data_IF_791149469662
#
_entry.id   IF_791149469662
#
_cell.length_a   1.000
_cell.length_b   1.000
_cell.length_c   1.000
_cell.angle_alpha   90.00
_cell.angle_beta   90.00
_cell.angle_gamma   90.00
#
_symmetry.space_group_name_H-M   'P 1'
#
loop_
_entity.id
_entity.type
_entity.pdbx_description
1 polymer ?
#
# COMPACT_ATOMS: atom_id res chain seq x y z
N UNK A 1 -13.84 22.62 10.15
CA UNK A 1 -13.33 21.69 9.24
C UNK A 1 -11.90 21.52 9.49
N UNK A 2 -11.59 20.15 9.65
CA UNK A 2 -9.81 19.55 9.89
C UNK A 2 -9.98 18.51 8.90
N UNK A 3 -9.19 19.14 8.15
CA UNK A 3 -8.97 17.91 7.13
C UNK A 3 -7.73 16.77 7.33
N UNK A 4 -7.90 15.73 7.28
CA UNK A 4 -7.07 14.44 7.80
C UNK A 4 -5.86 14.69 6.40
N UNK A 5 -4.61 15.51 6.54
CA UNK A 5 -3.32 15.48 6.20
C UNK A 5 -3.33 13.60 5.78
N UNK A 6 -3.50 13.12 4.73
CA UNK A 6 -2.75 12.18 4.98
C UNK A 6 -1.19 12.72 4.16
N UNK A 7 -0.12 11.97 4.78
CA UNK A 7 1.66 11.63 4.60
C UNK A 7 1.47 11.98 3.30
N UNK A 8 2.24 13.09 3.04
CA UNK A 8 3.02 13.05 1.54
C UNK A 8 4.67 12.46 1.85
N UNK A 9 4.99 11.87 0.89
CA UNK A 9 6.38 11.33 0.85
C UNK A 9 7.49 11.90 1.44
N UNK A 10 7.42 13.20 1.17
CA UNK A 10 8.68 14.69 1.86
C UNK A 10 8.12 14.40 3.09
N UNK A 11 7.15 14.18 3.62
CA UNK A 11 6.89 14.17 4.84
C UNK A 11 7.28 12.88 5.88
N UNK A 12 7.16 12.01 5.41
CA UNK A 12 7.96 10.60 5.64
C UNK A 12 9.62 10.62 6.06
N UNK A 13 9.96 11.37 5.35
CA UNK A 13 11.64 11.71 4.95
C UNK A 13 11.87 12.37 6.33
N UNK A 14 11.02 13.70 6.39
CA UNK A 14 11.32 14.85 7.36
C UNK A 14 10.91 14.51 8.62
N UNK A 15 10.62 13.30 8.97
CA UNK A 15 10.07 12.50 10.98
C UNK A 15 10.83 11.71 11.14
N UNK A 16 12.27 11.76 10.97
CA UNK A 16 13.13 10.64 11.26
C UNK A 16 13.95 11.33 12.22
N UNK A 17 13.00 11.59 13.46
CA UNK A 17 13.19 11.76 15.11
C UNK A 17 12.08 11.92 15.53
N UNK A 18 11.14 10.96 16.31
CA UNK A 18 10.74 11.51 17.63
C UNK A 18 10.37 9.96 18.16
N UNK A 19 10.47 9.67 19.46
CA UNK A 19 10.34 8.44 19.94
C UNK A 19 8.44 8.45 20.60
N UNK A 20 7.81 7.67 20.71
CA UNK A 20 6.44 7.59 20.79
C UNK A 20 6.65 8.17 22.38
N UNK A 21 6.05 8.85 23.33
CA UNK A 21 5.47 8.57 24.84
C UNK A 21 4.24 7.46 24.95
N UNK A 22 4.49 7.06 26.02
CA UNK A 22 3.34 6.27 26.69
C UNK A 22 2.78 6.65 27.53
N UNK A 23 1.61 5.81 28.24
CA UNK A 23 0.36 6.07 28.98
C UNK A 23 -0.68 6.37 28.25
N UNK A 24 -2.11 6.17 29.03
CA UNK A 24 -2.47 5.37 29.88
C UNK A 24 -3.60 4.82 29.46
N UNK A 25 -4.64 3.77 30.23
CA UNK A 25 -5.61 3.43 30.17
C UNK A 25 -6.71 4.40 31.32
N UNK A 26 -7.53 4.66 30.63
CA UNK A 26 -9.03 5.12 31.74
C UNK A 26 -10.24 4.55 30.97
N UNK A 27 -10.85 3.69 31.97
CA UNK A 27 -12.32 3.16 32.43
C UNK A 27 -13.51 3.67 32.27
N UNK A 28 -14.04 4.41 31.80
CA UNK A 28 -15.62 4.83 32.11
C UNK A 28 -17.07 3.52 31.38
N UNK A 29 -17.44 3.29 32.46
CA UNK A 29 -18.89 2.56 32.49
C UNK A 29 -19.79 3.66 32.23
N UNK A 30 -20.79 3.53 31.96
CA UNK A 30 -22.28 3.42 32.61
C UNK A 30 -23.32 3.85 31.34
N UNK A 31 -24.50 2.98 31.40
CA UNK A 31 -26.01 3.34 31.45
C UNK A 31 -26.38 2.79 30.04
N UNK A 32 -27.42 2.18 30.36
CA UNK A 32 -28.23 1.78 29.54
C UNK A 32 -29.54 3.04 29.47
N UNK A 33 -30.29 3.81 28.38
CA UNK A 33 -31.95 3.92 28.43
C UNK A 33 -32.17 3.22 27.04
N UNK A 34 -33.03 2.86 27.68
CA UNK A 34 -34.45 2.53 26.19
C UNK A 34 -35.42 3.31 26.26
N UNK A 35 -35.15 3.38 24.57
CA UNK A 35 -36.55 3.95 23.73
C UNK A 35 -36.99 3.29 22.61
N UNK A 36 -37.88 2.99 22.37
CA UNK A 36 -38.78 2.50 21.72
C UNK A 36 -38.86 3.67 20.57
N UNK A 37 -39.01 3.50 19.30
CA UNK A 37 -39.88 3.98 18.57
C UNK A 37 -39.32 3.48 17.05
N UNK A 38 -39.74 2.72 16.12
CA UNK A 38 -39.91 2.26 14.89
C UNK A 38 -41.25 3.42 14.75
N UNK A 39 -41.73 3.95 13.38
CA UNK A 39 -41.30 3.30 12.02
C UNK A 39 -40.20 3.80 10.76
N UNK A 40 -40.70 2.55 9.48
CA UNK A 40 -40.34 2.76 8.22
C UNK A 40 -38.82 2.63 7.68
N UNK A 41 -39.09 1.95 6.69
CA UNK A 41 -38.27 1.93 5.28
C UNK A 41 -37.27 2.99 4.89
N UNK A 42 -36.01 2.12 5.11
CA UNK A 42 -34.42 2.73 5.06
C UNK A 42 -33.92 1.68 4.22
N UNK A 43 -33.36 2.54 3.04
CA UNK A 43 -32.30 1.74 2.30
C UNK A 43 -31.11 1.15 3.35
N UNK A 44 -30.79 -0.39 3.14
CA UNK A 44 -29.60 -1.02 3.71
C UNK A 44 -28.34 -0.04 3.31
N UNK A 45 -27.67 0.35 4.64
CA UNK A 45 -26.38 1.31 4.77
C UNK A 45 -25.44 -0.04 3.88
N UNK A 46 -24.73 0.50 2.89
CA UNK A 46 -23.88 -0.23 2.38
C UNK A 46 -22.58 -1.22 3.68
N UNK A 47 -23.56 -2.17 2.65
CA UNK A 47 -22.28 -3.26 3.98
C UNK A 47 -21.09 -2.95 4.14
N UNK A 48 -20.76 -3.07 5.01
CA UNK A 48 -19.30 -3.33 5.08
C UNK A 48 -18.35 -4.45 4.46
N UNK A 49 -17.89 -4.24 3.55
CA UNK A 49 -16.83 -5.28 2.95
C UNK A 49 -15.95 -5.70 3.82
N UNK A 50 -15.97 -6.63 3.91
CA UNK A 50 -15.24 -7.47 4.87
C UNK A 50 -13.73 -7.87 3.93
N UNK A 51 -12.53 -7.68 4.24
CA UNK A 51 -11.73 -8.72 3.39
C UNK A 51 -12.01 -9.47 3.17
N UNK A 52 -11.70 -10.21 1.93
CA UNK A 52 -11.76 -11.33 1.10
C UNK A 52 -10.68 -12.28 2.17
N UNK A 53 -11.45 -13.68 2.60
CA UNK A 53 -10.09 -14.51 3.40
C UNK A 53 -8.71 -14.43 3.22
N UNK A 54 -8.58 -14.58 1.34
CA UNK A 54 -7.23 -14.69 0.46
C UNK A 54 -6.21 -13.64 0.75
N UNK A 55 -7.17 -12.71 1.62
CA UNK A 55 -5.49 -11.38 2.05
C UNK A 55 -5.80 -10.66 3.89
N UNK A 56 -6.45 -12.58 4.21
CA UNK A 56 -6.17 -12.29 5.97
C UNK A 56 -4.76 -12.79 5.83
N UNK A 57 -3.66 -12.75 6.78
CA UNK A 57 -2.76 -13.13 7.33
C UNK A 57 -2.79 -14.57 7.82
N UNK A 58 -2.14 -15.69 8.04
CA UNK A 58 -2.35 -16.55 8.35
C UNK A 58 -1.23 -16.45 10.01
N UNK A 59 -2.20 -15.54 11.03
CA UNK A 59 -1.91 -15.84 11.97
C UNK A 59 -2.90 -15.67 13.67
N UNK A 60 -2.63 -15.86 14.06
CA UNK A 60 -3.56 -16.38 15.37
C UNK A 60 -4.71 -15.89 15.92
N UNK A 61 -4.52 -14.44 15.49
CA UNK A 61 -5.25 -13.38 16.10
C UNK A 61 -6.35 -12.35 15.39
N UNK A 62 -7.55 -11.75 15.40
CA UNK A 62 -8.41 -11.28 14.50
C UNK A 62 -7.84 -10.12 14.80
N UNK A 63 -7.37 -9.33 15.32
CA UNK A 63 -7.24 -7.99 16.03
C UNK A 63 -5.74 -7.19 15.98
N UNK A 64 -5.05 -8.54 15.01
CA UNK A 64 -3.61 -8.32 14.93
C UNK A 64 -3.54 -6.74 13.89
N UNK A 65 -2.65 -6.18 14.34
CA UNK A 65 -2.01 -4.90 13.35
C UNK A 65 -1.25 -5.37 12.24
N UNK A 66 -1.95 -4.45 11.23
CA UNK A 66 -1.08 -5.31 9.49
C UNK A 66 -0.11 -3.71 9.46
N UNK A 67 0.93 -4.56 8.06
CA UNK A 67 1.56 -3.75 7.64
C UNK A 67 1.33 -3.70 5.99
N UNK A 68 1.52 -3.01 5.33
CA UNK A 68 2.00 -2.97 3.93
C UNK A 68 3.37 -2.63 3.63
N UNK A 69 4.16 -3.24 2.93
CA UNK A 69 5.51 -3.17 1.87
C UNK A 69 5.09 -2.90 0.30
N UNK A 70 5.84 -1.36 0.52
CA UNK A 70 5.60 -1.31 -1.03
C UNK A 70 7.27 -0.95 -1.34
N UNK A 71 7.55 -0.69 -2.75
CA UNK A 71 8.92 -0.35 -3.09
C UNK A 71 8.80 1.29 -2.61
N UNK A 72 10.05 1.78 -2.44
CA UNK A 72 10.11 3.42 -2.25
C UNK A 72 10.59 3.67 -3.64
N UNK A 73 10.55 4.40 -4.32
CA UNK A 73 10.85 4.93 -5.19
C UNK A 73 11.13 6.37 -5.35
N UNK A 74 12.04 7.35 -6.15
CA UNK A 74 12.61 8.71 -5.83
C UNK A 74 11.20 9.43 -5.53
N UNK A 75 11.60 10.57 -5.35
CA UNK A 75 10.78 11.68 -4.95
C UNK A 75 9.75 12.73 -6.35
N UNK A 76 10.51 12.96 -7.32
CA UNK A 76 10.11 13.34 -8.47
C UNK A 76 9.15 12.19 -9.32
N UNK A 77 9.51 11.04 -9.31
CA UNK A 77 8.44 9.97 -10.14
C UNK A 77 7.39 9.85 -9.31
N UNK A 78 7.40 9.82 -7.61
CA UNK A 78 6.30 9.52 -6.72
C UNK A 78 5.89 10.62 -6.93
N UNK A 79 5.90 12.07 -7.18
CA UNK A 79 5.29 13.23 -7.06
C UNK A 79 4.05 13.04 -7.98
N UNK A 80 4.73 12.67 -9.43
CA UNK A 80 4.11 12.66 -10.84
C UNK A 80 2.87 11.56 -11.05
N UNK A 81 3.27 10.22 -10.49
CA UNK A 81 2.45 9.15 -10.00
C UNK A 81 1.28 9.47 -8.73
N UNK A 82 1.71 10.08 -8.15
CA UNK A 82 0.33 10.71 -7.38
C UNK A 82 -0.22 11.63 -7.94
N UNK A 83 0.10 12.41 -8.33
CA UNK A 83 -0.68 13.27 -9.16
C UNK A 83 -1.56 13.08 -9.90
N UNK A 84 -1.08 11.95 -11.29
CA UNK A 84 -2.25 11.19 -11.75
C UNK A 84 -3.43 10.37 -10.78
N UNK A 85 -2.46 9.57 -10.48
CA UNK A 85 -3.69 9.19 -9.19
C UNK A 85 -4.42 9.94 -8.91
N UNK A 86 -4.25 10.66 -8.34
CA UNK A 86 -5.36 12.35 -7.05
C UNK A 86 -6.74 12.43 -8.70
N UNK A 87 -5.91 12.54 -9.86
CA UNK A 87 -6.67 12.51 -11.15
C UNK A 87 -7.63 11.86 -11.22
N UNK A 88 -7.31 10.94 -11.29
CA UNK A 88 -8.09 9.59 -11.66
C UNK A 88 -8.62 8.76 -10.55
N UNK A 89 -8.03 8.96 -9.42
CA UNK A 89 -8.94 7.65 -8.61
C UNK A 89 -9.99 8.62 -7.96
N UNK A 90 -11.09 7.73 -7.06
CA UNK A 90 -12.53 8.52 -6.71
C UNK A 90 -11.84 9.02 -5.41
N UNK A 91 -12.20 10.26 -5.41
CA UNK A 91 -11.60 11.18 -4.36
C UNK A 91 -12.08 10.78 -2.69
N UNK A 92 -13.52 10.54 -3.09
CA UNK A 92 -13.94 10.08 -1.97
C UNK A 92 -13.19 9.05 -1.27
N UNK A 93 -12.63 7.94 -1.90
CA UNK A 93 -11.59 7.08 -1.26
C UNK A 93 -10.33 6.79 -1.55
N UNK A 94 -9.89 7.95 -2.13
CA UNK A 94 -8.47 8.20 -2.20
C UNK A 94 -7.73 8.22 -1.03
N UNK A 95 -7.29 7.31 -0.18
CA UNK A 95 -6.84 7.40 1.29
C UNK A 95 -5.45 7.64 1.08
N UNK A 96 -4.70 7.15 0.10
CA UNK A 96 -3.03 6.65 -0.07
C UNK A 96 -2.45 7.35 -1.46
N UNK A 97 -1.35 7.88 -1.29
CA UNK A 97 -0.10 8.47 -2.46
C UNK A 97 -0.09 7.06 -3.34
N UNK A 98 0.36 7.22 -4.70
CA UNK A 98 0.38 6.51 -5.35
C UNK A 98 1.99 5.37 -5.09
N UNK A 99 1.68 4.18 -5.30
CA UNK A 99 2.59 3.18 -5.01
C UNK A 99 2.69 2.13 -5.72
N UNK A 100 3.84 1.27 -5.35
CA UNK A 100 3.71 0.16 -6.11
C UNK A 100 3.99 -1.35 -5.05
N UNK A 101 2.74 -1.80 -4.56
CA UNK A 101 3.19 -2.83 -3.57
C UNK A 101 3.76 -4.00 -3.75
N UNK A 102 4.61 -4.38 -2.73
CA UNK A 102 5.17 -6.04 -2.80
C UNK A 102 3.97 -6.75 -1.85
N UNK A 103 3.63 -6.39 -0.62
CA UNK A 103 2.93 -7.15 -0.14
C UNK A 103 1.93 -6.51 1.12
N UNK A 104 0.65 -6.90 1.22
CA UNK A 104 -0.49 -5.79 1.07
C UNK A 104 -1.21 -6.28 2.80
N UNK A 105 -0.48 -7.41 3.40
CA UNK A 105 -1.08 -7.49 4.76
C UNK A 105 0.26 -8.47 5.76
N UNK A 106 1.09 -7.86 5.93
CA UNK A 106 2.00 -8.46 6.96
C UNK A 106 1.34 -8.52 8.38
N UNK A 107 1.87 -9.61 9.18
CA UNK A 107 1.79 -9.32 10.41
C UNK A 107 2.24 -8.88 11.25
N UNK A 108 1.90 -7.81 12.08
CA UNK A 108 2.64 -7.18 13.22
C UNK A 108 2.85 -8.12 14.31
N UNK A 109 2.32 -9.31 14.49
CA UNK A 109 3.28 -10.26 15.63
C UNK A 109 4.48 -10.88 15.19
N UNK A 110 4.92 -10.86 13.90
CA UNK A 110 6.09 -11.35 13.03
C UNK A 110 6.93 -9.91 12.51
N UNK A 111 6.92 -8.72 13.24
CA UNK A 111 7.46 -7.58 12.59
C UNK A 111 8.70 -7.56 12.97
N UNK A 112 8.64 -7.27 14.44
CA UNK A 112 10.62 -7.46 14.36
C UNK A 112 11.31 -8.81 15.06
N UNK A 113 10.55 -9.68 14.68
CA UNK A 113 11.14 -10.80 14.48
C UNK A 113 11.73 -11.76 13.45
N UNK A 114 10.59 -11.20 12.40
CA UNK A 114 11.17 -12.07 11.25
C UNK A 114 11.19 -10.70 10.06
N UNK A 115 9.89 -9.93 10.35
CA UNK A 115 10.03 -9.22 8.78
C UNK A 115 10.70 -8.24 8.74
N UNK A 116 10.97 -7.23 9.94
CA UNK A 116 12.11 -6.40 9.87
C UNK A 116 13.50 -6.89 9.43
N UNK A 117 14.12 -7.88 10.18
CA UNK A 117 15.51 -8.63 9.45
C UNK A 117 15.15 -9.03 8.00
N UNK A 118 14.24 -9.95 7.45
CA UNK A 118 14.64 -10.08 6.41
C UNK A 118 14.49 -8.89 5.62
N UNK A 119 13.68 -7.93 5.88
CA UNK A 119 13.92 -6.48 4.63
C UNK A 119 15.11 -6.00 4.57
N UNK A 120 15.43 -5.74 6.39
CA UNK A 120 17.38 -5.49 6.13
C UNK A 120 18.27 -6.23 5.43
N UNK A 121 18.23 -7.33 5.56
CA UNK A 121 19.18 -8.31 4.62
C UNK A 121 18.94 -8.43 3.22
N UNK A 122 17.66 -8.10 2.69
CA UNK A 122 17.36 -7.98 1.53
C UNK A 122 17.40 -6.64 0.98
N UNK A 123 17.58 -5.66 1.50
CA UNK A 123 17.90 -4.46 1.54
C UNK A 123 19.44 -4.08 1.12
N UNK A 124 20.03 -4.33 2.22
CA UNK A 124 21.51 -4.78 2.16
C UNK A 124 22.26 -5.10 0.78
N UNK A 125 22.05 -6.13 0.45
CA UNK A 125 22.33 -6.90 -1.00
C UNK A 125 21.37 -6.67 -2.28
N UNK A 126 20.61 -4.75 -2.47
CA UNK A 126 20.09 -4.94 -3.37
C UNK A 126 20.51 -3.54 -3.58
N UNK A 127 21.11 -3.73 -5.20
CA UNK A 127 21.63 -1.90 -5.32
C UNK A 127 20.40 -1.24 -6.11
N UNK A 128 20.36 -0.07 -5.73
CA UNK A 128 19.12 1.00 -6.21
C UNK A 128 18.99 0.60 -7.65
N UNK A 129 17.63 0.34 -8.18
CA UNK A 129 17.44 0.54 -9.67
C UNK A 129 16.44 1.28 -10.17
N UNK A 130 16.82 1.40 -11.93
CA UNK A 130 15.78 2.29 -12.66
C UNK A 130 14.52 1.54 -12.64
N UNK A 131 13.15 2.54 -12.61
CA UNK A 131 12.02 1.98 -12.74
C UNK A 131 11.46 2.71 -13.97
N UNK A 132 10.65 1.86 -14.78
CA UNK A 132 10.32 2.66 -15.73
C UNK A 132 8.34 2.29 -15.78
N UNK A 133 7.49 3.11 -15.36
CA UNK A 133 6.47 2.98 -15.59
C UNK A 133 5.82 3.18 -17.10
N UNK A 134 5.24 1.97 -17.66
CA UNK A 134 5.18 2.32 -19.29
C UNK A 134 4.06 1.90 -19.93
N UNK A 135 2.93 0.67 -19.61
CA UNK A 135 1.66 0.62 -20.48
C UNK A 135 0.68 0.69 -19.46
N UNK A 136 -0.18 1.58 -19.76
CA UNK A 136 -1.66 1.64 -18.65
C UNK A 136 -2.27 0.10 -19.24
N UNK A 137 -3.10 -0.62 -18.51
CA UNK A 137 -3.81 -1.58 -18.91
C UNK A 137 -5.23 -1.60 -17.64
N UNK A 138 -6.05 -2.37 -18.33
CA UNK A 138 -7.24 -2.47 -17.66
C UNK A 138 -7.32 -3.58 -16.43
N UNK A 139 -7.78 -2.88 -15.22
CA UNK A 139 -8.37 -3.76 -14.02
C UNK A 139 -10.07 -4.07 -14.19
N UNK A 140 -10.19 -4.46 -13.47
CA UNK A 140 -11.86 -5.33 -13.51
C UNK A 140 -12.45 -4.13 -12.79
N UNK A 141 -12.01 -3.07 -12.00
CA UNK A 141 -12.86 -1.95 -11.52
C UNK A 141 -12.22 -0.72 -11.52
N UNK A 142 -11.38 -0.54 -12.90
CA UNK A 142 -10.96 0.71 -12.76
C UNK A 142 -9.30 -0.06 -13.68
N UNK A 143 -8.06 1.07 -13.80
CA UNK A 143 -7.25 0.67 -14.46
C UNK A 143 -5.88 1.39 -13.78
N UNK A 144 -4.46 0.99 -14.29
CA UNK A 144 -3.23 1.22 -13.61
C UNK A 144 -2.05 1.08 -15.02
N UNK A 145 -1.19 1.86 -14.62
CA UNK A 145 0.26 1.54 -15.25
C UNK A 145 0.68 0.65 -14.81
N UNK A 146 1.85 -0.19 -15.76
CA UNK A 146 2.41 -1.09 -15.25
C UNK A 146 4.02 -0.76 -15.14
N UNK A 147 4.92 -1.25 -15.01
CA UNK A 147 6.09 -0.99 -14.32
C UNK A 147 6.83 -2.03 -15.65
N UNK A 148 7.85 -1.81 -16.59
CA UNK A 148 8.57 -2.55 -17.45
C UNK A 148 9.39 -3.53 -16.99
N UNK A 149 8.96 -4.71 -17.46
CA UNK A 149 9.79 -6.21 -16.84
C UNK A 149 11.21 -6.14 -17.21
N UNK A 150 11.78 -5.21 -17.90
CA UNK A 150 13.44 -4.54 -18.53
C UNK A 150 13.90 -3.70 -17.01
N UNK A 151 13.05 -2.86 -16.94
CA UNK A 151 13.96 -1.68 -16.00
C UNK A 151 12.59 -1.61 -15.07
N UNK A 152 12.45 -2.45 -13.88
CA UNK A 152 12.17 -2.53 -12.59
C UNK A 152 11.52 -3.30 -12.14
N UNK A 153 10.42 -4.07 -13.44
CA UNK A 153 10.27 -5.33 -12.63
C UNK A 153 10.43 -6.35 -12.67
N UNK A 154 11.22 -7.05 -12.77
CA UNK A 154 12.27 -8.03 -13.08
C UNK A 154 13.16 -7.86 -11.55
N UNK A 155 13.95 -6.55 -11.25
CA UNK A 155 14.31 -6.54 -9.70
C UNK A 155 13.62 -6.39 -8.86
N UNK A 156 11.95 -5.81 -8.93
CA UNK A 156 11.18 -6.08 -8.02
C UNK A 156 10.25 -7.40 -7.67
N UNK A 157 10.45 -8.24 -9.07
CA UNK A 157 10.29 -9.60 -8.86
C UNK A 157 11.25 -10.35 -7.49
N UNK A 158 12.28 -9.87 -7.95
CA UNK A 158 13.41 -10.49 -7.34
C UNK A 158 13.67 -10.15 -5.51
N UNK A 159 13.40 -9.04 -5.50
CA UNK A 159 13.27 -8.13 -3.78
C UNK A 159 12.00 -9.30 -3.40
N UNK A 160 10.70 -9.35 -4.28
CA UNK A 160 9.77 -9.71 -3.50
C UNK A 160 10.01 -10.84 -3.45
N UNK A 161 10.54 -11.94 -4.36
CA UNK A 161 11.05 -13.44 -4.21
C UNK A 161 11.76 -13.79 -2.71
N UNK A 162 12.93 -13.18 -2.82
CA UNK A 162 13.58 -12.75 -1.84
C UNK A 162 13.43 -12.56 -0.07
N UNK A 163 12.80 -11.56 -0.62
CA UNK A 163 11.26 -11.28 1.02
C UNK A 163 10.51 -12.63 1.72
N UNK A 164 9.78 -12.95 0.35
CA UNK A 164 8.53 -13.93 0.39
C UNK A 164 8.99 -15.28 0.81
N UNK A 165 10.39 -15.91 0.29
CA UNK A 165 10.64 -17.04 0.57
C UNK A 165 10.92 -17.62 2.04
N UNK A 166 11.76 -16.91 2.61
CA UNK A 166 11.32 -17.26 4.33
C UNK A 166 10.38 -16.85 5.03
N UNK A 167 9.56 -16.16 4.76
CA UNK A 167 8.14 -15.80 5.43
C UNK A 167 6.88 -16.72 4.94
N UNK A 168 7.32 -17.27 3.62
CA UNK A 168 6.59 -18.66 3.10
C UNK A 168 6.98 -19.46 3.93
N UNK A 169 8.07 -20.29 4.71
CA UNK A 169 8.38 -21.25 5.20
C UNK A 169 7.91 -21.24 6.30
N UNK A 170 7.92 -19.72 7.24
CA UNK A 170 7.47 -19.60 8.53
C UNK A 170 5.65 -19.79 8.36
N UNK A 171 4.85 -19.66 7.22
CA UNK A 171 3.96 -20.22 7.43
C UNK A 171 2.76 -19.21 7.67
N UNK A 172 3.09 -18.04 7.88
CA UNK A 172 2.24 -16.70 8.44
C UNK A 172 1.77 -15.82 7.55
N UNK A 173 2.01 -15.85 5.65
CA UNK A 173 1.59 -15.25 4.76
C UNK A 173 -0.07 -15.41 4.82
N UNK A 174 -0.55 -14.32 3.84
CA UNK A 174 -1.72 -14.11 3.57
C UNK A 174 -1.71 -15.39 1.77
N UNK A 175 -3.25 -16.14 1.13
CA UNK A 175 -2.65 -16.62 -0.24
C UNK A 175 -2.24 -15.17 -0.87
N UNK A 176 -2.88 -14.06 -1.06
CA UNK A 176 -2.51 -12.84 -1.75
C UNK A 176 -0.87 -12.64 -1.79
N UNK A 177 -0.53 -12.87 -0.36
CA UNK A 177 0.83 -12.14 -0.64
C UNK A 177 1.62 -13.53 -0.72
N UNK A 178 1.36 -15.06 -0.39
CA UNK A 178 1.81 -16.08 -0.89
C UNK A 178 2.18 -15.90 -2.72
N UNK A 179 1.13 -15.31 -3.18
CA UNK A 179 1.47 -15.51 -4.70
C UNK A 179 2.11 -14.42 -5.48
N UNK A 180 2.21 -14.56 -6.49
CA UNK A 180 3.20 -13.68 -7.47
C UNK A 180 3.07 -12.47 -7.13
N UNK A 181 4.20 -11.64 -7.57
CA UNK A 181 4.22 -9.91 -7.77
C UNK A 181 4.50 -9.58 -9.08
N UNK A 182 3.29 -8.58 -9.31
CA UNK A 182 3.90 -7.38 -10.59
C UNK A 182 3.42 -6.44 -9.98
N UNK A 183 4.57 -5.42 -9.72
CA UNK A 183 4.32 -4.29 -9.18
C UNK A 183 3.45 -3.38 -10.69
N UNK A 184 2.69 -2.02 -9.82
CA UNK A 184 1.56 -1.58 -11.29
C UNK A 184 1.42 -0.14 -9.84
N UNK A 185 1.45 0.76 -11.24
CA UNK A 185 0.57 2.43 -10.14
C UNK A 185 -1.23 1.83 -10.29
N UNK A 186 -1.43 1.74 -9.45
CA UNK A 186 -2.82 1.72 -9.55
C UNK A 186 -3.09 3.44 -10.06
N UNK A 187 -4.21 3.37 -10.88
CA UNK A 187 -4.58 5.14 -11.55
C UNK A 187 -6.30 5.26 -10.69
N UNK A 188 -7.54 4.01 -10.97
CA UNK A 188 -8.33 4.24 -10.70
C UNK A 188 -8.51 2.62 -10.08
N UNK A 189 -9.44 2.82 -8.91
CA UNK A 189 -10.11 1.24 -8.90
C UNK A 189 -11.30 1.20 -7.67
N UNK A 190 -11.96 0.38 -7.80
CA UNK A 190 -13.52 0.26 -6.74
C UNK A 190 -14.54 1.48 -8.00
N UNK A 191 -14.80 1.13 -9.39
CA UNK A 191 -15.45 2.16 -9.50
C UNK A 191 -16.35 1.20 -10.56
N UNK A 192 -18.07 1.48 -10.32
CA UNK A 192 -18.46 0.10 -10.99
C UNK A 192 -19.27 0.52 -12.52
N UNK A 193 -18.94 1.82 -12.51
CA UNK A 193 -19.59 2.34 -14.34
C UNK A 193 -18.25 2.07 -14.93
N UNK A 194 -18.77 1.16 -16.08
CA UNK A 194 -17.51 0.74 -17.07
C UNK A 194 -17.24 2.07 -18.08
N UNK A 195 -18.35 2.90 -18.09
CA UNK A 195 -18.22 3.97 -19.34
C UNK A 195 -17.48 5.07 -18.44
N UNK A 196 -17.29 4.92 -17.12
CA UNK A 196 -16.61 6.45 -15.94
C UNK A 196 -15.23 5.51 -16.03
N UNK A 197 -15.29 4.41 -16.14
CA UNK A 197 -13.97 3.76 -16.15
C UNK A 197 -13.24 3.93 -17.69
N UNK A 198 -13.40 3.66 -19.07
CA UNK A 198 -13.11 3.39 -20.03
C UNK A 198 -13.34 5.09 -20.48
N UNK A 199 -13.61 6.01 -20.00
CA UNK A 199 -13.78 7.73 -20.51
C UNK A 199 -12.11 8.28 -20.04
N UNK A 200 -11.89 7.50 -18.58
CA UNK A 200 -11.29 7.95 -17.72
C UNK A 200 -9.59 7.34 -18.45
N UNK A 201 -9.83 5.84 -18.92
CA UNK A 201 -8.64 5.56 -19.77
C UNK A 201 -8.72 6.14 -20.29
N UNK A 202 -9.15 6.36 -21.77
CA UNK A 202 -8.91 6.75 -22.97
C UNK A 202 -8.39 8.19 -22.90
N UNK A 203 -8.79 8.73 -21.67
CA UNK A 203 -8.25 10.27 -21.61
C UNK A 203 -6.79 9.95 -20.91
N UNK A 204 -6.20 8.93 -20.24
CA UNK A 204 -5.36 8.86 -19.86
C UNK A 204 -4.46 8.43 -20.87
N UNK A 205 -4.86 7.40 -21.77
CA UNK A 205 -4.01 6.78 -22.65
C UNK A 205 -3.43 7.68 -23.88
N UNK A 206 -4.51 8.90 -24.20
CA UNK A 206 -3.95 9.79 -25.37
C UNK A 206 -2.89 10.75 -24.22
N UNK A 207 -2.21 10.60 -23.15
CA UNK A 207 -1.79 11.77 -22.83
C UNK A 207 -0.49 11.11 -22.14
N UNK A 208 -0.90 9.85 -21.86
CA UNK A 208 0.53 9.13 -21.01
C UNK A 208 1.66 8.73 -22.04
N UNK A 209 3.22 9.15 -21.85
CA UNK A 209 4.04 8.82 -23.15
C UNK A 209 5.19 8.01 -21.88
N UNK A 210 4.63 7.23 -20.82
CA UNK A 210 5.98 6.43 -20.12
C UNK A 210 6.09 7.64 -19.03
N UNK A 211 6.93 7.14 -17.85
CA UNK A 211 7.86 7.85 -17.02
C UNK A 211 8.69 7.15 -16.01
N UNK A 212 9.71 8.04 -15.76
CA UNK A 212 10.90 7.01 -15.04
C UNK A 212 11.15 7.90 -14.12
N UNK A 213 12.32 6.74 -12.90
CA UNK A 213 12.82 7.29 -12.03
C UNK A 213 13.47 5.83 -11.21
N UNK A 214 13.75 6.16 -10.45
CA UNK A 214 14.61 4.83 -9.03
C UNK A 214 13.52 4.80 -8.07
N UNK A 215 13.93 3.06 -7.90
CA UNK A 215 13.67 2.44 -7.01
C UNK A 215 15.02 2.33 -5.41
N UNK A 216 15.00 3.18 -4.55
CA UNK A 216 15.74 3.50 -3.65
C UNK A 216 16.03 2.90 -2.71
N UNK A 217 14.81 1.70 -2.70
CA UNK A 217 14.49 1.03 -1.21
C UNK A 217 13.08 0.30 -0.89
N UNK A 218 12.76 0.02 -0.12
CA UNK A 218 11.42 -0.17 0.59
C UNK A 218 10.97 0.50 1.74
N UNK A 219 9.40 0.84 1.67
CA UNK A 219 9.17 1.97 2.26
C UNK A 219 7.37 0.75 3.12
N UNK A 220 7.74 0.71 4.49
CA UNK A 220 6.71 0.11 5.29
C UNK A 220 5.83 0.97 6.07
N UNK A 221 4.73 0.41 6.19
CA UNK A 221 3.21 1.10 6.44
C UNK A 221 2.12 0.29 7.44
N UNK A 222 2.56 1.16 8.30
CA UNK A 222 1.18 0.60 9.27
C UNK A 222 -0.06 0.74 8.81
N UNK A 223 -0.99 0.01 8.25
CA UNK A 223 -2.54 -0.33 7.80
C UNK A 223 -3.39 0.48 9.24
N UNK A 224 -4.45 1.26 9.00
CA UNK A 224 -5.28 1.71 10.15
C UNK A 224 -6.59 2.22 9.17
N UNK A 225 -7.32 1.34 9.38
CA UNK A 225 -8.69 1.37 8.81
C UNK A 225 -8.95 2.10 7.07
N UNK A 226 -7.69 1.61 6.09
CA UNK A 226 -7.66 2.09 4.88
C UNK A 226 -6.67 3.01 4.82
N UNK A 227 -6.32 3.80 5.96
CA UNK A 227 -5.17 4.55 5.65
C UNK A 227 -3.67 3.62 5.78
N UNK A 228 -2.85 4.21 5.34
CA UNK A 228 -1.37 3.62 5.45
C UNK A 228 -0.34 4.78 6.19
N UNK A 229 0.17 4.64 7.54
CA UNK A 229 0.48 5.67 8.38
C UNK A 229 1.85 5.14 7.78
N UNK A 230 2.95 5.72 8.20
CA UNK A 230 4.44 6.30 7.79
C UNK A 230 5.15 5.03 8.79
N UNK A 231 6.15 3.98 8.81
CA UNK A 231 6.46 3.14 10.26
C UNK A 231 7.83 3.47 9.91
N UNK A 232 8.77 2.85 8.70
CA UNK A 232 9.97 2.81 8.40
C UNK A 232 10.56 2.73 6.91
N UNK A 233 11.73 3.21 6.77
CA UNK A 233 12.14 3.16 4.89
C UNK A 233 13.58 1.98 5.44
N UNK A 234 13.88 1.32 4.20
CA UNK A 234 15.05 0.94 4.31
C UNK A 234 15.50 1.13 2.84
N UNK A 235 16.86 1.15 2.60
CA UNK A 235 17.20 1.74 1.83
C UNK A 235 18.10 0.90 1.15
N UNK A 236 17.78 0.88 -0.38
CA UNK A 236 18.85 0.14 -1.01
C UNK A 236 20.76 0.77 -0.95
N UNK A 237 21.32 -0.08 -1.47
CA UNK A 237 22.70 0.36 -1.42
C UNK A 237 23.07 1.02 -2.67
N UNK A 238 23.90 2.15 -2.43
CA UNK A 238 24.24 3.11 -3.82
C UNK A 238 25.20 2.58 -4.57
N UNK A 239 25.05 2.42 -5.40
CA UNK A 239 25.86 2.13 -6.09
C UNK A 239 27.60 2.00 -5.80
N UNK A 240 27.68 3.79 -4.96
CA UNK A 240 28.98 4.06 -4.10
C UNK A 240 29.69 3.27 -3.37
N UNK A 241 29.14 2.18 -2.56
CA UNK A 241 28.81 1.32 -1.22
C UNK A 241 30.29 0.51 -1.82
N UNK A 242 31.00 -0.10 -2.99
CA UNK A 242 31.93 -0.67 -3.55
C UNK A 242 33.64 -0.35 -2.61
#
# INVERSE_FOLDING_TARGET
MSGSNGLSYSAALSKGNINPPRNQNVSNQARTVEHTNEPKSGSEPPRKREPSPSHIPQTGSEEEQLYVLTILTDKPLHERMTDLRKKYFPKKINKVAAHLTLFHALPGSRLESHIIPTIQDVTRKTSAFRVEATELFRLKKGFAISVSEQNGGRQSKQVHRALQAPWKQEGFLSQQDAGGCRVHYTLMNKVDDELEIQNAYDEAAGAWKGDSGMAEGLALWKYDRGFWRWYRAFNFRKDNDQ
#
